data_IF_804145349089
#
_entry.id   IF_804145349089
#
_cell.length_a   1.000
_cell.length_b   1.000
_cell.length_c   1.000
_cell.angle_alpha   90.00
_cell.angle_beta   90.00
_cell.angle_gamma   90.00
#
_symmetry.space_group_name_H-M   'P 1'
#
loop_
_entity.id
_entity.type
_entity.pdbx_description
1 polymer ?
#
# COMPACT_ATOMS: atom_id res chain seq x y z
N UNK A 1 2.91 48.35 -10.99
CA UNK A 1 2.22 47.30 -9.87
C UNK A 1 1.94 45.84 -9.94
N UNK A 2 3.37 45.01 -9.51
CA UNK A 2 3.52 44.19 -9.64
C UNK A 2 2.78 42.84 -8.56
N UNK A 3 1.33 42.20 -9.41
CA UNK A 3 0.86 41.35 -9.02
C UNK A 3 1.72 40.16 -9.36
N UNK A 4 2.60 39.61 -9.68
CA UNK A 4 2.92 38.66 -10.03
C UNK A 4 2.79 37.70 -8.65
N UNK A 5 1.80 37.06 -8.54
CA UNK A 5 1.30 36.24 -7.35
C UNK A 5 2.80 35.18 -7.26
N UNK A 6 2.93 35.19 -6.37
CA UNK A 6 4.21 34.37 -6.04
C UNK A 6 3.48 32.88 -5.63
N UNK A 7 2.82 32.40 -6.77
CA UNK A 7 2.67 30.58 -5.87
C UNK A 7 3.85 29.77 -6.36
N UNK A 8 4.46 29.78 -4.90
CA UNK A 8 5.64 29.18 -4.87
C UNK A 8 4.78 27.93 -4.81
N UNK A 9 5.04 26.63 -5.49
CA UNK A 9 4.22 25.33 -5.07
C UNK A 9 4.96 24.77 -3.61
N UNK A 10 3.96 24.57 -2.81
CA UNK A 10 4.56 23.85 -1.12
C UNK A 10 5.76 23.16 -1.69
N UNK A 11 6.83 23.17 -1.28
CA UNK A 11 7.74 22.16 -1.78
C UNK A 11 7.75 20.96 -1.12
N UNK A 12 6.92 20.14 -1.58
CA UNK A 12 6.57 18.95 -1.41
C UNK A 12 7.48 17.59 -0.69
N UNK A 13 7.07 16.86 0.17
CA UNK A 13 8.51 15.87 1.25
C UNK A 13 9.48 15.49 0.26
N UNK A 14 10.34 16.29 -0.19
CA UNK A 14 11.42 15.80 -0.60
C UNK A 14 12.47 15.67 -0.12
N UNK A 15 13.55 14.51 -0.33
CA UNK A 15 14.86 14.40 0.78
C UNK A 15 15.66 15.58 1.03
N UNK A 16 15.41 16.84 0.36
CA UNK A 16 16.06 18.23 0.52
C UNK A 16 15.37 18.57 1.53
N UNK A 17 13.61 18.74 1.51
CA UNK A 17 12.94 19.18 2.61
C UNK A 17 12.57 18.94 3.94
N UNK A 18 13.12 17.33 3.90
CA UNK A 18 13.20 16.79 5.37
C UNK A 18 14.01 17.35 6.56
N UNK A 19 13.75 17.93 7.41
CA UNK A 19 14.75 18.62 8.74
C UNK A 19 15.27 17.32 9.02
N UNK A 20 16.25 17.01 9.02
CA UNK A 20 17.15 15.52 9.43
C UNK A 20 16.82 15.73 11.31
N UNK A 21 16.72 16.28 11.76
CA UNK A 21 16.57 16.09 13.33
C UNK A 21 15.33 16.06 13.98
N UNK A 22 14.18 16.15 13.09
CA UNK A 22 12.97 15.48 13.39
C UNK A 22 13.08 13.76 12.45
N UNK A 23 13.88 12.98 11.80
CA UNK A 23 14.23 11.63 11.59
C UNK A 23 14.61 10.67 12.33
N UNK A 24 13.55 9.88 12.86
CA UNK A 24 13.29 8.78 13.86
C UNK A 24 13.91 7.28 12.69
N UNK A 25 15.37 7.13 13.00
CA UNK A 25 14.84 5.59 11.83
C UNK A 25 14.33 4.28 12.04
N UNK A 26 14.63 4.33 13.62
CA UNK A 26 13.19 3.25 14.28
C UNK A 26 12.47 3.09 13.74
N UNK A 27 11.41 4.69 13.87
CA UNK A 27 9.93 4.66 13.56
C UNK A 27 10.18 4.14 11.88
N UNK A 28 10.89 5.08 10.64
CA UNK A 28 10.65 4.64 9.41
C UNK A 28 10.95 3.17 8.99
N UNK A 29 12.27 2.90 9.78
CA UNK A 29 11.88 1.45 9.67
C UNK A 29 11.48 0.30 9.83
N UNK A 30 10.24 0.40 10.88
CA UNK A 30 9.33 0.18 11.75
C UNK A 30 8.03 0.29 10.84
N UNK A 31 7.90 1.37 10.54
CA UNK A 31 6.60 1.84 9.31
C UNK A 31 7.08 0.65 8.02
N UNK A 32 7.85 0.31 7.47
CA UNK A 32 7.46 -0.64 6.49
C UNK A 32 6.93 -1.77 6.84
N UNK A 33 7.22 -2.15 8.01
CA UNK A 33 6.61 -3.61 7.89
C UNK A 33 5.41 -3.28 8.91
N UNK A 34 4.62 -2.11 9.03
CA UNK A 34 3.31 -1.73 10.12
C UNK A 34 2.35 -2.70 9.08
N UNK A 35 2.15 -2.37 8.12
CA UNK A 35 1.11 -2.75 7.51
C UNK A 35 0.99 -4.52 7.44
N UNK A 36 2.23 -5.11 6.54
CA UNK A 36 2.26 -6.47 7.26
C UNK A 36 1.76 -6.95 9.05
N UNK A 37 1.84 -6.19 9.60
CA UNK A 37 2.05 -6.70 11.30
C UNK A 37 0.26 -6.50 11.33
N UNK A 38 -0.41 -4.88 10.69
CA UNK A 38 -1.76 -5.04 10.83
C UNK A 38 -2.55 -5.78 10.48
N UNK A 39 -2.43 -6.30 9.00
CA UNK A 39 -3.67 -7.71 8.11
C UNK A 39 -2.94 -8.41 9.43
N UNK A 40 -1.96 -9.00 9.34
CA UNK A 40 -1.99 -10.41 10.07
C UNK A 40 -2.60 -9.97 11.50
N UNK A 41 -2.70 -8.96 12.05
CA UNK A 41 -3.40 -8.86 13.66
C UNK A 41 -4.99 -8.19 13.47
N UNK A 42 -5.08 -7.70 11.98
CA UNK A 42 -6.80 -7.50 12.26
C UNK A 42 -7.19 -9.19 11.72
N UNK A 43 -6.33 -9.67 10.56
CA UNK A 43 -6.95 -11.00 10.38
C UNK A 43 -7.22 -12.34 11.27
N UNK A 44 -6.21 -12.24 12.11
CA UNK A 44 -6.33 -13.01 13.27
C UNK A 44 -7.33 -12.36 14.24
N UNK A 45 -7.81 -11.54 14.39
CA UNK A 45 -8.78 -11.10 15.66
C UNK A 45 -10.01 -11.31 14.65
N UNK A 46 -10.34 -11.34 13.39
CA UNK A 46 -11.68 -11.39 12.58
C UNK A 46 -12.01 -13.26 12.97
N UNK A 47 -10.87 -13.79 13.25
CA UNK A 47 -10.64 -15.72 13.04
C UNK A 47 -10.87 -15.80 14.33
N UNK A 48 -10.34 -15.26 15.51
CA UNK A 48 -10.68 -14.98 16.70
C UNK A 48 -12.49 -14.85 16.83
N UNK A 49 -13.00 -13.72 16.43
CA UNK A 49 -14.11 -13.82 16.71
C UNK A 49 -15.34 -14.72 16.18
N UNK A 50 -14.88 -15.30 14.66
CA UNK A 50 -15.34 -16.15 13.83
C UNK A 50 -15.60 -17.50 15.35
N UNK A 51 -14.13 -17.88 15.30
CA UNK A 51 -14.00 -19.20 16.30
C UNK A 51 -15.25 -18.89 17.58
N UNK A 52 -15.46 -17.65 17.96
CA UNK A 52 -16.67 -17.57 18.92
C UNK A 52 -18.00 -18.25 18.96
N UNK A 53 -18.16 -18.49 17.32
CA UNK A 53 -19.45 -19.06 16.81
C UNK A 53 -19.16 -20.43 16.48
N UNK A 54 -20.38 -21.48 16.73
CA UNK A 54 -20.46 -22.50 16.44
C UNK A 54 -19.72 -23.25 15.32
N UNK A 55 -19.53 -22.45 14.25
CA UNK A 55 -19.13 -22.62 12.58
C UNK A 55 -18.20 -21.88 11.94
N UNK A 56 -17.42 -21.40 12.73
CA UNK A 56 -16.55 -20.39 12.24
C UNK A 56 -14.94 -20.72 12.56
N UNK A 57 -14.62 -21.40 11.09
CA UNK A 57 -12.63 -21.95 11.37
C UNK A 57 -12.14 -20.71 10.83
N UNK A 58 -10.84 -20.66 11.03
CA UNK A 58 -9.93 -20.00 10.53
C UNK A 58 -9.55 -19.66 9.09
N UNK A 59 -9.65 -20.92 8.39
CA UNK A 59 -10.24 -20.75 7.24
C UNK A 59 -10.95 -19.61 6.58
N UNK A 60 -12.39 -19.65 7.48
CA UNK A 60 -13.30 -18.76 7.04
C UNK A 60 -12.96 -17.36 7.29
N UNK A 61 -12.38 -17.26 7.62
CA UNK A 61 -11.83 -15.66 8.11
C UNK A 61 -11.37 -15.28 6.57
N UNK A 62 -10.37 -15.66 6.18
CA UNK A 62 -9.82 -14.76 4.96
C UNK A 62 -10.16 -14.22 3.96
N UNK A 63 -12.59 -14.84 3.77
CA UNK A 63 -13.44 -14.00 2.93
C UNK A 63 -13.31 -12.67 3.56
N UNK A 64 -12.90 -12.13 4.63
CA UNK A 64 -12.82 -10.94 5.29
C UNK A 64 -11.64 -9.90 4.89
N UNK A 65 -10.85 -10.06 3.75
CA UNK A 65 -9.76 -9.80 3.58
C UNK A 65 -9.69 -8.19 3.65
N UNK A 66 -10.59 -7.79 3.05
CA UNK A 66 -11.57 -6.40 2.31
C UNK A 66 -11.30 -5.59 4.02
N UNK A 67 -12.21 -6.29 4.78
CA UNK A 67 -12.72 -6.03 6.22
C UNK A 67 -11.40 -5.52 6.52
N UNK A 68 -10.32 -6.71 7.04
CA UNK A 68 -8.89 -6.61 7.75
C UNK A 68 -8.35 -5.60 7.02
N UNK A 69 -8.14 -5.28 5.65
CA UNK A 69 -7.67 -4.32 5.33
C UNK A 69 -7.80 -3.05 5.25
N UNK A 70 -9.33 -2.98 5.25
CA UNK A 70 -9.80 -1.49 6.00
C UNK A 70 -9.48 -1.07 6.63
N UNK A 71 -9.74 -1.77 8.29
CA UNK A 71 -9.16 -1.62 9.44
C UNK A 71 -7.84 -1.62 9.55
N UNK A 72 -7.04 -2.12 8.84
CA UNK A 72 -5.15 -1.66 9.04
C UNK A 72 -4.98 -0.89 8.21
N UNK A 73 -6.16 0.26 7.06
CA UNK A 73 -5.71 1.47 6.66
C UNK A 73 -5.99 2.46 7.23
N UNK A 74 -6.98 2.39 8.09
CA UNK A 74 -7.32 3.11 9.27
C UNK A 74 -6.05 3.40 9.71
N UNK A 75 -6.13 2.61 10.76
CA UNK A 75 -4.79 3.00 11.71
C UNK A 75 -3.76 3.48 10.97
N UNK A 76 -2.97 3.12 9.47
CA UNK A 76 -1.99 3.97 8.69
C UNK A 76 -2.56 5.28 8.54
N UNK A 77 -3.52 5.33 8.23
CA UNK A 77 -4.72 7.10 7.74
C UNK A 77 -3.48 7.85 9.22
N UNK A 78 -4.26 7.38 10.47
CA UNK A 78 -4.39 7.92 11.35
C UNK A 78 -2.79 8.08 12.17
N UNK A 79 -1.99 7.20 12.08
CA UNK A 79 -0.73 7.27 12.30
C UNK A 79 -0.04 8.06 11.33
N UNK A 80 0.23 8.13 10.39
CA UNK A 80 0.85 9.28 9.27
C UNK A 80 0.00 10.65 9.77
N UNK A 81 -0.81 10.41 9.87
CA UNK A 81 -1.67 12.29 10.06
C UNK A 81 -0.38 12.74 11.22
N UNK A 82 -0.80 12.06 12.40
CA UNK A 82 0.50 12.33 13.81
C UNK A 82 1.50 12.45 13.12
N UNK A 83 1.95 11.23 12.27
CA UNK A 83 3.79 11.79 11.81
C UNK A 83 3.89 13.15 11.12
N UNK A 84 3.49 13.03 10.18
CA UNK A 84 2.95 14.60 9.67
C UNK A 84 3.17 15.77 10.15
N UNK A 85 1.88 15.40 11.19
CA UNK A 85 1.79 16.95 11.96
C UNK A 85 2.98 17.22 13.27
N UNK A 86 3.79 16.20 13.39
CA UNK A 86 5.16 16.21 14.39
C UNK A 86 6.44 17.24 13.66
N UNK A 87 6.01 17.15 12.29
CA UNK A 87 6.75 17.59 11.03
C UNK A 87 6.54 19.36 10.55
N UNK A 88 5.23 19.94 11.07
CA UNK A 88 3.93 20.77 10.83
C UNK A 88 3.65 20.77 9.64
N UNK A 89 2.99 19.89 9.25
CA UNK A 89 2.41 18.83 8.03
C UNK A 89 1.10 18.68 8.22
N UNK A 90 0.24 18.82 7.31
CA UNK A 90 -0.96 18.18 7.00
C UNK A 90 -0.82 16.87 6.36
N UNK A 91 -1.90 15.87 6.64
CA UNK A 91 -1.56 14.97 6.04
C UNK A 91 -2.01 15.12 4.46
N UNK A 92 -3.13 15.41 3.94
CA UNK A 92 -3.18 16.29 2.90
C UNK A 92 -1.86 17.05 1.96
N UNK A 93 -0.92 17.38 2.55
CA UNK A 93 0.43 18.16 1.94
C UNK A 93 1.29 16.88 1.10
N UNK A 94 1.24 15.70 1.58
CA UNK A 94 1.79 14.16 0.81
C UNK A 94 1.34 14.47 -0.56
N UNK A 95 0.15 14.81 -0.95
CA UNK A 95 -0.47 14.91 -2.43
C UNK A 95 -0.42 15.98 -3.01
N UNK A 96 0.43 15.70 -4.15
CA UNK A 96 1.29 16.88 -5.24
C UNK A 96 0.04 16.94 -6.07
N UNK A 97 -0.37 17.97 -5.93
CA UNK A 97 -1.36 18.73 -7.29
C UNK A 97 -0.69 19.73 -7.70
N UNK A 98 -0.31 19.64 -9.05
CA UNK A 98 0.68 20.79 -10.01
C UNK A 98 -0.61 21.53 -10.81
N UNK A 99 -0.89 22.45 -10.49
CA UNK A 99 -1.78 23.39 -11.17
C UNK A 99 -0.95 23.71 -12.66
N UNK A 100 -1.96 23.41 -13.93
CA UNK A 100 -1.06 23.26 -15.15
C UNK A 100 -0.42 22.02 -16.30
N UNK A 101 -0.41 21.00 -14.77
CA UNK A 101 0.20 19.59 -15.51
C UNK A 101 -1.09 18.74 -15.28
N UNK A 102 -1.80 19.05 -15.14
CA UNK A 102 -3.21 18.26 -15.32
C UNK A 102 -3.44 17.35 -16.44
N UNK A 103 -3.40 17.69 -17.80
CA UNK A 103 -3.34 16.81 -18.68
C UNK A 103 -2.40 15.91 -19.18
N UNK A 104 -1.01 16.16 -18.61
CA UNK A 104 0.07 15.52 -18.75
C UNK A 104 -0.23 14.48 -17.36
N UNK A 105 -0.87 14.70 -16.46
CA UNK A 105 -1.14 13.72 -15.17
C UNK A 105 -2.08 12.95 -15.36
N UNK A 106 -2.85 13.34 -15.89
CA UNK A 106 -4.04 12.54 -16.68
C UNK A 106 -3.36 11.62 -17.73
N UNK A 107 -2.73 11.77 -19.01
CA UNK A 107 -2.15 11.03 -19.98
C UNK A 107 -1.31 9.64 -19.28
N UNK A 108 -0.17 10.17 -18.01
CA UNK A 108 0.35 9.55 -17.41
C UNK A 108 -0.41 8.06 -16.79
N UNK A 109 -2.04 8.91 -15.32
CA UNK A 109 -2.25 7.87 -14.93
C UNK A 109 -3.03 7.24 -15.90
N UNK A 110 -3.55 7.37 -17.00
CA UNK A 110 -3.99 6.86 -18.37
C UNK A 110 -2.65 5.38 -18.54
N UNK A 111 -1.76 6.35 -18.87
CA UNK A 111 -0.89 5.12 -19.71
C UNK A 111 -0.46 4.26 -18.60
N UNK A 112 -0.46 4.17 -16.85
CA UNK A 112 -0.20 3.00 -15.97
C UNK A 112 -1.40 2.54 -15.44
N UNK A 113 -2.61 2.73 -16.15
CA UNK A 113 -3.74 2.49 -15.78
C UNK A 113 -3.34 0.65 -16.68
N UNK A 114 -3.01 1.82 -18.28
CA UNK A 114 -2.98 0.27 -18.85
C UNK A 114 -2.11 -0.22 -18.90
N UNK A 115 -1.14 -0.46 -18.74
CA UNK A 115 -0.12 -1.11 -18.20
C UNK A 115 -0.29 -1.61 -16.80
N UNK A 116 -0.47 -1.45 -16.21
CA UNK A 116 -1.33 -2.07 -14.73
C UNK A 116 -1.28 -2.82 -14.49
N UNK A 117 -2.87 -3.19 -15.70
CA UNK A 117 -3.45 -4.32 -15.72
C UNK A 117 -2.82 -5.17 -16.29
N UNK A 118 -1.97 -5.77 -17.29
CA UNK A 118 -1.21 -6.98 -17.62
C UNK A 118 0.13 -7.14 -16.44
N UNK A 119 0.54 -5.90 -16.13
CA UNK A 119 1.34 -5.94 -14.79
C UNK A 119 1.01 -6.83 -13.72
N UNK A 120 -0.44 -6.99 -13.34
CA UNK A 120 -1.16 -7.17 -12.16
C UNK A 120 -1.59 -8.90 -12.51
N UNK A 121 -2.07 -8.71 -13.83
CA UNK A 121 -2.85 -10.16 -14.11
C UNK A 121 -2.07 -11.12 -14.74
N UNK A 122 -1.12 -11.23 -15.71
CA UNK A 122 0.00 -12.08 -15.42
C UNK A 122 1.14 -13.10 -14.94
N UNK A 123 1.26 -12.02 -13.30
CA UNK A 123 2.50 -12.47 -12.58
C UNK A 123 1.38 -13.36 -11.64
N UNK A 124 -0.06 -13.15 -11.39
CA UNK A 124 -1.08 -13.27 -10.90
C UNK A 124 -1.57 -15.21 -11.25
N UNK A 125 -1.73 -14.77 -12.19
CA UNK A 125 -2.62 -16.35 -13.17
C UNK A 125 -1.63 -17.40 -13.32
N UNK A 126 -0.37 -16.77 -14.31
CA UNK A 126 1.25 -17.07 -14.14
C UNK A 126 1.68 -17.82 -13.53
N UNK A 127 1.68 -17.27 -12.15
CA UNK A 127 2.50 -17.40 -10.94
C UNK A 127 1.89 -18.31 -10.23
N UNK A 128 0.87 -18.56 -10.14
CA UNK A 128 -0.46 -19.09 -9.52
C UNK A 128 -0.21 -20.66 -10.36
N UNK A 129 -0.18 -20.92 -11.48
CA UNK A 129 -0.42 -22.15 -12.62
C UNK A 129 0.93 -22.55 -12.14
N UNK A 130 2.09 -21.79 -11.93
CA UNK A 130 3.56 -22.44 -11.60
C UNK A 130 3.59 -23.11 -10.19
N UNK A 131 3.22 -22.36 -9.59
CA UNK A 131 3.22 -22.82 -7.86
C UNK A 131 2.14 -23.99 -7.35
N UNK A 132 0.80 -23.72 -7.89
CA UNK A 132 -0.16 -24.67 -7.18
C UNK A 132 -0.90 -25.38 -8.85
N UNK A 133 -0.10 -25.56 -9.94
CA UNK A 133 -0.67 -25.78 -11.09
C UNK A 133 -1.90 -25.78 -12.09
N UNK A 134 -2.76 -24.56 -11.27
CA UNK A 134 -3.86 -24.66 -11.34
C UNK A 134 -4.06 -22.86 -10.94
N UNK A 135 -4.35 -22.06 -11.73
CA UNK A 135 -4.73 -20.59 -11.33
C UNK A 135 -5.87 -20.51 -10.70
N UNK A 136 -6.91 -21.35 -10.53
CA UNK A 136 -8.21 -21.91 -9.80
C UNK A 136 -7.67 -21.45 -8.32
N UNK A 137 -7.00 -22.22 -8.07
CA UNK A 137 -6.84 -22.59 -7.06
C UNK A 137 -6.24 -21.66 -6.08
N UNK A 138 -5.57 -20.81 -6.39
CA UNK A 138 -4.83 -19.39 -5.80
C UNK A 138 -6.17 -18.60 -5.46
N UNK A 139 -7.48 -18.61 -6.27
CA UNK A 139 -8.36 -17.66 -6.54
C UNK A 139 -9.32 -18.20 -5.57
N UNK A 140 -9.43 -19.33 -4.90
CA UNK A 140 -10.26 -20.43 -4.25
C UNK A 140 -9.86 -20.07 -2.61
N UNK A 141 -8.36 -19.84 -2.64
CA UNK A 141 -8.21 -19.27 -1.34
C UNK A 141 -8.51 -17.61 -0.54
N UNK A 142 -8.69 -16.88 -1.69
CA UNK A 142 -9.12 -15.11 -1.49
C UNK A 142 -10.25 -15.29 -1.61
N UNK A 143 -10.97 -15.96 -2.32
CA UNK A 143 -12.37 -16.09 -2.78
C UNK A 143 -13.21 -16.78 -1.53
N UNK A 144 -13.93 -16.64 -0.30
CA UNK A 144 -14.79 -16.97 0.20
C UNK A 144 -16.16 -16.53 0.65
N UNK A 145 -17.23 -16.85 0.88
CA UNK A 145 -18.74 -16.42 1.01
C UNK A 145 -18.28 -15.86 1.75
N UNK A 146 -18.67 -14.54 1.86
CA UNK A 146 -19.16 -13.84 3.87
C UNK A 146 -20.36 -13.01 3.54
N UNK A 147 -21.26 -12.87 4.59
CA UNK A 147 -22.52 -12.12 4.61
C UNK A 147 -22.32 -10.95 3.46
N UNK A 148 -23.63 -10.23 3.01
CA UNK A 148 -24.02 -9.27 2.19
C UNK A 148 -23.29 -8.31 2.42
N UNK A 149 -23.55 -7.83 3.98
CA UNK A 149 -23.26 -6.28 4.61
C UNK A 149 -21.78 -6.49 4.70
N UNK A 150 -20.96 -7.57 4.70
CA UNK A 150 -19.29 -7.48 4.90
C UNK A 150 -18.88 -7.49 3.32
N UNK A 151 -19.48 -7.71 2.63
CA UNK A 151 -19.35 -7.51 1.42
C UNK A 151 -19.36 -5.74 0.76
N UNK A 152 -20.33 -5.74 1.26
CA UNK A 152 -20.94 -3.95 0.87
C UNK A 152 -19.64 -3.62 1.64
N UNK A 153 -19.31 -3.18 2.69
CA UNK A 153 -18.56 -2.60 3.68
C UNK A 153 -16.56 -3.08 2.83
N UNK A 154 -16.29 -4.36 2.59
CA UNK A 154 -15.44 -4.21 1.55
C UNK A 154 -15.33 -3.64 0.29
N UNK A 155 -16.55 -3.56 0.09
CA UNK A 155 -16.53 -2.83 -1.35
C UNK A 155 -16.08 -1.84 -1.62
N UNK A 156 -16.77 -0.55 -0.83
CA UNK A 156 -17.40 0.25 -0.43
C UNK A 156 -15.66 1.07 0.07
N UNK A 157 -15.65 0.87 1.40
CA UNK A 157 -14.28 1.19 2.43
C UNK A 157 -13.21 1.13 1.68
N UNK A 158 -12.85 -0.23 1.23
CA UNK A 158 -11.58 -0.62 1.15
C UNK A 158 -10.79 -0.04 -0.49
N UNK A 159 -11.28 0.71 -1.27
CA UNK A 159 -10.64 1.05 -2.24
C UNK A 159 -10.52 1.78 -1.81
N UNK A 160 -11.20 3.51 -0.91
CA UNK A 160 -11.19 4.24 -0.08
C UNK A 160 -9.89 4.30 0.44
N UNK A 161 -9.85 3.74 1.80
CA UNK A 161 -9.08 3.36 2.22
C UNK A 161 -7.78 2.82 2.26
N UNK A 162 -7.66 2.18 1.44
CA UNK A 162 -6.35 1.90 0.86
C UNK A 162 -5.31 2.83 -0.29
N UNK A 163 -6.11 3.26 -1.15
CA UNK A 163 -5.50 4.96 -1.67
C UNK A 163 -4.99 5.84 -0.71
N UNK A 164 -5.85 5.77 0.43
CA UNK A 164 -5.15 6.91 1.41
C UNK A 164 -3.78 5.77 2.55
N UNK A 165 -3.85 5.03 2.83
CA UNK A 165 -3.22 4.24 2.74
C UNK A 165 -1.84 3.63 2.62
N UNK A 166 -1.56 2.90 1.66
CA UNK A 166 -0.93 2.05 1.09
C UNK A 166 -0.09 3.04 0.83
N UNK A 167 -0.14 4.10 -0.55
CA UNK A 167 0.83 4.55 -1.46
C UNK A 167 1.57 5.52 -0.70
N UNK A 168 0.38 6.58 -0.20
CA UNK A 168 1.15 7.83 1.18
C UNK A 168 2.20 7.01 2.26
N UNK A 169 1.83 6.34 2.69
CA UNK A 169 2.82 5.54 3.61
C UNK A 169 4.11 5.22 2.92
N UNK A 170 3.88 4.23 1.68
CA UNK A 170 5.31 3.99 1.33
C UNK A 170 5.94 5.03 0.68
N UNK A 171 5.88 5.80 -0.59
CA UNK A 171 6.13 6.79 -1.47
C UNK A 171 6.14 7.91 -0.74
N UNK A 172 5.06 8.26 -0.14
CA UNK A 172 5.04 10.13 0.43
C UNK A 172 5.40 9.83 2.12
N UNK A 173 5.66 8.83 2.86
CA UNK A 173 6.02 9.17 4.21
C UNK A 173 7.29 8.43 3.90
N UNK A 174 7.86 6.78 4.06
CA UNK A 174 8.89 6.70 3.99
C UNK A 174 9.65 6.49 2.96
N UNK A 175 9.92 6.44 1.71
CA UNK A 175 10.79 7.13 0.07
C UNK A 175 11.39 8.14 0.72
N UNK A 176 11.05 9.44 0.77
CA UNK A 176 11.92 10.56 0.92
C UNK A 176 12.67 10.58 2.38
N UNK A 177 12.19 9.98 3.51
CA UNK A 177 12.76 9.51 4.70
C UNK A 177 14.02 9.09 4.25
N UNK A 178 13.81 7.73 3.63
CA UNK A 178 14.72 6.72 3.51
C UNK A 178 15.99 7.76 2.42
N UNK A 179 15.21 7.65 1.56
CA UNK A 179 16.63 8.48 0.78
C UNK A 179 17.46 10.23 1.80
N UNK A 180 16.66 10.70 2.31
CA UNK A 180 17.10 11.28 3.18
C UNK A 180 18.59 11.15 4.53
N UNK A 181 17.85 9.84 4.93
CA UNK A 181 18.49 9.44 5.63
C UNK A 181 19.98 8.76 4.95
N UNK A 182 19.74 7.41 4.19
CA UNK A 182 20.82 6.71 3.33
C UNK A 182 21.51 7.65 2.29
N UNK A 183 21.38 8.54 1.93
CA UNK A 183 21.96 8.98 0.37
C UNK A 183 21.50 8.61 -0.43
N UNK A 184 20.89 7.24 -0.46
CA UNK A 184 21.24 6.43 -1.89
C UNK A 184 19.71 6.13 -1.92
N UNK A 185 19.30 6.71 -3.57
CA UNK A 185 17.94 6.49 -4.23
C UNK A 185 17.51 5.42 -4.60
N UNK A 186 18.37 4.19 -4.95
CA UNK A 186 18.13 2.51 -5.17
C UNK A 186 17.42 2.13 -3.76
N UNK A 187 17.83 2.41 -2.65
CA UNK A 187 17.24 1.93 -1.20
C UNK A 187 15.73 2.29 -0.98
N UNK A 188 15.57 4.05 -1.90
CA UNK A 188 14.99 4.76 -1.41
C UNK A 188 13.56 4.08 -2.54
N UNK A 189 13.57 3.47 -3.37
CA UNK A 189 12.89 2.89 -4.49
C UNK A 189 12.79 0.87 -3.63
N UNK A 190 13.66 0.78 -3.99
CA UNK A 190 14.33 -0.84 -3.09
C UNK A 190 13.36 -1.42 -2.07
N UNK A 191 13.71 -0.50 -1.14
CA UNK A 191 13.07 -0.68 0.12
C UNK A 191 11.42 -0.89 0.40
N UNK A 192 10.80 0.47 -0.06
CA UNK A 192 9.13 0.67 -0.39
C UNK A 192 8.99 -0.76 -0.78
N UNK A 193 9.34 -0.98 -2.17
CA UNK A 193 9.02 -1.41 -3.33
C UNK A 193 8.59 -2.94 -2.69
N UNK A 194 9.54 -3.47 -2.33
CA UNK A 194 9.66 -4.92 -1.48
C UNK A 194 8.91 -5.26 -0.19
N UNK A 195 8.27 -4.08 0.48
CA UNK A 195 7.88 -3.67 1.68
C UNK A 195 6.18 -3.69 1.14
N UNK A 196 6.02 -3.03 0.22
CA UNK A 196 4.84 -2.77 -0.32
C UNK A 196 3.91 -5.11 -1.27
N UNK A 197 5.04 -4.99 -1.59
CA UNK A 197 4.94 -6.07 -1.90
C UNK A 197 4.71 -7.37 -0.81
N UNK A 198 5.65 -7.30 -0.01
CA UNK A 198 5.57 -8.52 1.04
C UNK A 198 4.42 -8.37 1.91
N UNK A 199 3.75 -7.35 1.97
CA UNK A 199 2.35 -7.31 2.98
C UNK A 199 1.16 -7.82 2.36
N UNK A 200 1.51 -8.00 1.10
CA UNK A 200 0.13 -8.97 0.20
C UNK A 200 -0.07 -10.56 1.01
N UNK A 201 1.52 -10.85 1.39
CA UNK A 201 1.60 -12.00 2.10
C UNK A 201 0.05 -12.38 3.38
N UNK A 202 0.12 -11.09 4.31
CA UNK A 202 -0.70 -11.48 5.29
C UNK A 202 -2.17 -10.93 5.35
N UNK A 203 -2.41 -10.76 3.62
CA UNK A 203 -4.14 -9.99 3.28
C UNK A 203 -4.67 -11.01 2.16
N UNK A 204 -5.45 -12.23 2.12
CA UNK A 204 -5.42 -12.49 3.57
C UNK A 204 -4.36 -13.38 4.59
N UNK A 205 -4.33 -13.99 6.07
CA UNK A 205 -2.85 -14.59 6.74
C UNK A 205 -3.84 -15.84 6.55
N UNK A 206 -3.33 -16.66 5.00
CA UNK A 206 -3.11 -18.14 4.95
C UNK A 206 -1.69 -18.53 5.16
N UNK A 207 -1.72 -19.18 6.15
CA UNK A 207 -0.61 -20.21 6.49
C UNK A 207 -0.33 -21.48 5.92
N UNK A 208 -0.58 -20.96 4.19
CA UNK A 208 0.23 -21.85 3.31
C UNK A 208 1.68 -21.45 2.69
N UNK A 209 2.78 -22.04 2.41
CA UNK A 209 4.14 -21.64 1.79
C UNK A 209 4.18 -20.87 0.74
N UNK A 210 3.45 -22.00 -0.20
CA UNK A 210 3.08 -21.95 -1.59
C UNK A 210 2.44 -20.22 -1.62
N UNK A 211 1.16 -20.25 -0.72
CA UNK A 211 0.62 -18.83 -1.09
C UNK A 211 1.47 -17.63 -0.22
N UNK A 212 1.95 -17.77 0.57
CA UNK A 212 2.73 -16.85 0.62
C UNK A 212 3.50 -16.13 -0.15
N UNK A 213 4.67 -17.16 -0.97
CA UNK A 213 5.44 -17.02 -1.80
C UNK A 213 4.83 -16.48 -2.79
N UNK A 214 3.53 -17.02 -3.44
CA UNK A 214 2.74 -16.67 -4.16
C UNK A 214 2.52 -15.06 -4.31
N UNK A 215 1.71 -14.67 -3.74
CA UNK A 215 1.11 -13.31 -2.93
C UNK A 215 2.64 -12.44 -3.35
N UNK A 216 3.58 -12.98 -2.34
CA UNK A 216 5.03 -11.83 -2.88
C UNK A 216 5.52 -12.27 -4.21
N UNK A 217 5.40 -12.67 -4.94
CA UNK A 217 6.15 -13.02 -6.65
C UNK A 217 4.84 -12.13 -7.17
N UNK A 218 3.88 -12.21 -7.16
CA UNK A 218 2.54 -11.96 -8.11
C UNK A 218 2.34 -10.07 -8.28
N UNK A 219 2.96 -10.02 -6.62
CA UNK A 219 2.44 -8.28 -6.55
C UNK A 219 3.65 -7.58 -6.84
N UNK A 220 4.95 -7.55 -6.79
CA UNK A 220 6.65 -7.74 -6.93
C UNK A 220 6.66 -6.68 -8.23
N UNK A 221 6.36 -7.47 -8.97
CA UNK A 221 5.93 -6.39 -10.50
C UNK A 221 5.02 -4.65 -10.50
N UNK A 222 4.11 -5.56 -10.15
CA UNK A 222 3.07 -3.92 -10.01
C UNK A 222 3.61 -3.16 -8.76
N UNK A 223 3.89 -3.33 -7.69
CA UNK A 223 4.38 -2.50 -7.12
C UNK A 223 6.29 -1.96 -7.38
N UNK A 224 6.90 -2.82 -8.22
CA UNK A 224 8.05 -1.76 -8.89
C UNK A 224 7.69 -0.86 -10.02
N UNK A 225 6.81 -1.33 -10.72
CA UNK A 225 6.60 -0.47 -11.67
C UNK A 225 5.21 1.18 -10.94
N UNK A 226 4.82 0.81 -10.20
CA UNK A 226 4.53 2.25 -8.98
C UNK A 226 5.33 3.06 -8.30
N UNK A 227 6.70 2.09 -7.81
CA UNK A 227 7.73 2.51 -7.55
C UNK A 227 8.58 3.75 -8.36
N UNK A 228 8.73 3.37 -9.65
CA UNK A 228 8.95 3.30 -10.65
C UNK A 228 8.59 4.63 -11.16
N UNK A 229 7.59 4.44 -11.46
CA UNK A 229 6.27 5.97 -11.89
C UNK A 229 6.49 7.03 -10.88
N UNK A 230 6.39 6.46 -9.47
CA UNK A 230 6.32 7.36 -8.42
C UNK A 230 7.91 7.91 -8.31
N UNK A 231 8.95 7.57 -8.17
CA UNK A 231 9.68 8.26 -8.40
C UNK A 231 10.45 9.32 -9.34
N UNK A 232 9.84 8.61 -10.61
CA UNK A 232 9.35 9.50 -12.24
C UNK A 232 9.45 10.50 -12.03
N UNK A 233 8.32 10.68 -11.22
CA UNK A 233 7.12 11.70 -11.15
C UNK A 233 7.82 12.73 -9.74
N UNK A 234 8.53 12.23 -9.57
CA UNK A 234 8.99 13.14 -7.86
C UNK A 234 10.49 13.81 -8.09
N UNK A 235 11.13 13.18 -8.78
CA UNK A 235 12.73 13.51 -9.19
C UNK A 235 12.59 14.63 -10.04
#
# INVERSE_FOLDING_TARGET
>A
MDLMSSHTPLPGLTASSINRSNLNPKIIYASLWMRLFLFAFFQALIAALLSLTKQGNFRDSAGYWLITGTFANLVVIYWLTIQLKKEGLRYFDVFRFYPGQIKKDFLILLAVLLISGPVAFLPNTEGAKLIFGDAQTATQLLIAPIPLWAAWIGLIFFPITIAFAEIPLYFGFIKPRIEALSKKAWLAIALPVFFLALQHCTLPLILDTRFILWRLIMFLPFALLLGLVLHWRTS
#
